data_IF_991753983291
#
_entry.id   IF_991753983291
#
_cell.length_a   1.000
_cell.length_b   1.000
_cell.length_c   1.000
_cell.angle_alpha   90.00
_cell.angle_beta   90.00
_cell.angle_gamma   90.00
#
_symmetry.space_group_name_H-M   'P 1'
#
loop_
_entity.id
_entity.type
_entity.pdbx_description
1 polymer ?
#
# COMPACT_ATOMS: atom_id res chain seq x y z
N UNK A 1 -56.52 -6.61 -35.65
CA UNK A 1 -56.70 -5.06 -35.05
C UNK A 1 -55.43 -4.37 -34.61
N UNK A 2 -55.25 -3.11 -33.98
CA UNK A 2 -54.08 -2.79 -33.83
C UNK A 2 -53.44 -2.52 -32.41
N UNK A 3 -52.21 -2.07 -32.30
CA UNK A 3 -51.30 -0.86 -31.62
C UNK A 3 -51.91 -0.41 -30.33
N UNK A 4 -51.17 -0.20 -29.77
CA UNK A 4 -50.26 0.75 -29.18
C UNK A 4 -48.85 0.54 -28.10
N UNK A 5 -47.56 0.56 -28.27
CA UNK A 5 -46.59 0.40 -27.86
C UNK A 5 -46.14 2.10 -27.37
N UNK A 6 -46.21 1.93 -25.88
CA UNK A 6 -45.04 3.00 -25.57
C UNK A 6 -44.73 2.29 -23.80
N UNK A 7 -44.03 2.18 -22.81
CA UNK A 7 -42.17 3.46 -23.71
C UNK A 7 -41.32 2.88 -22.74
N UNK A 8 -40.18 2.25 -23.13
CA UNK A 8 -39.20 1.59 -22.37
C UNK A 8 -38.51 2.75 -21.49
N UNK A 9 -38.65 2.99 -19.99
CA UNK A 9 -37.91 4.29 -19.16
C UNK A 9 -36.52 3.06 -18.85
N UNK A 10 -35.54 3.49 -19.25
CA UNK A 10 -34.64 3.40 -19.35
C UNK A 10 -33.87 3.46 -17.84
N UNK A 11 -32.66 3.15 -17.34
CA UNK A 11 -32.50 2.91 -16.45
C UNK A 11 -32.12 4.16 -15.58
N UNK A 12 -32.36 4.25 -14.25
CA UNK A 12 -31.37 5.32 -12.98
C UNK A 12 -31.46 4.94 -12.12
N UNK A 13 -30.17 4.04 -11.83
CA UNK A 13 -29.51 4.50 -10.22
C UNK A 13 -28.27 4.32 -10.66
N UNK A 14 -28.29 5.89 -10.60
CA UNK A 14 -27.21 6.80 -10.96
C UNK A 14 -27.14 7.35 -9.70
N UNK A 15 -25.87 7.47 -9.02
CA UNK A 15 -25.85 8.48 -7.38
C UNK A 15 -25.84 7.67 -6.13
N UNK A 16 -24.24 6.89 -5.81
CA UNK A 16 -24.25 6.59 -4.77
C UNK A 16 -22.33 6.44 -4.74
N UNK A 17 -21.76 7.26 -5.30
CA UNK A 17 -20.24 6.55 -5.26
C UNK A 17 -19.50 8.00 -4.63
N UNK A 18 -19.78 8.83 -3.35
CA UNK A 18 -18.94 10.07 -3.05
C UNK A 18 -18.88 10.31 -2.17
N UNK A 19 -18.42 8.69 -0.91
CA UNK A 19 -18.15 8.97 0.40
C UNK A 19 -17.51 8.16 0.49
N UNK A 20 -16.39 7.66 -0.19
CA UNK A 20 -15.46 6.59 -0.26
C UNK A 20 -13.64 7.44 0.33
N UNK A 21 -14.20 8.75 0.78
CA UNK A 21 -12.94 9.59 1.03
C UNK A 21 -12.75 10.28 2.80
N UNK A 22 -14.01 9.50 3.77
CA UNK A 22 -13.84 10.31 4.73
C UNK A 22 -13.53 9.44 5.76
N UNK A 23 -14.02 7.81 5.51
CA UNK A 23 -13.43 7.30 6.28
C UNK A 23 -12.06 6.86 6.57
N UNK A 24 -11.51 7.23 5.59
CA UNK A 24 -9.72 6.94 5.27
C UNK A 24 -9.02 7.88 6.19
N UNK A 25 -8.91 8.99 6.31
CA UNK A 25 -8.06 10.27 7.12
C UNK A 25 -9.02 9.67 8.50
N UNK A 26 -10.28 9.25 8.87
CA UNK A 26 -10.55 8.85 9.89
C UNK A 26 -9.84 7.56 11.12
N UNK A 27 -9.51 6.30 10.12
CA UNK A 27 -9.16 5.28 10.21
C UNK A 27 -7.25 5.78 10.46
N UNK A 28 -6.52 6.67 9.90
CA UNK A 28 -5.31 6.68 10.24
C UNK A 28 -5.44 7.58 11.34
N UNK A 29 -5.85 8.22 11.71
CA UNK A 29 -6.09 9.01 13.19
C UNK A 29 -6.43 8.28 13.95
N UNK A 30 -7.25 6.88 13.71
CA UNK A 30 -7.71 6.53 14.94
C UNK A 30 -6.49 5.29 14.96
N UNK A 31 -5.52 4.70 14.03
CA UNK A 31 -4.71 4.17 14.01
C UNK A 31 -3.56 4.90 14.86
N UNK A 32 -3.48 5.93 14.52
CA UNK A 32 -2.34 6.84 15.50
C UNK A 32 -2.94 6.90 17.26
N UNK A 33 -3.76 6.66 17.40
CA UNK A 33 -4.76 7.16 18.84
C UNK A 33 -4.36 5.53 19.56
N UNK A 34 -4.65 4.59 18.70
CA UNK A 34 -4.24 3.59 19.19
C UNK A 34 -3.36 3.15 19.63
N UNK A 35 -1.99 3.34 18.85
CA UNK A 35 -0.48 3.22 18.82
C UNK A 35 -0.37 4.20 20.19
N UNK A 36 -0.65 5.56 19.99
CA UNK A 36 -0.57 6.49 21.72
C UNK A 36 -0.89 5.89 22.70
N UNK A 37 -2.05 5.08 22.62
CA UNK A 37 -2.69 4.66 24.07
C UNK A 37 -2.02 3.06 24.48
N UNK A 38 -1.30 2.40 23.14
CA UNK A 38 -0.44 0.92 23.39
C UNK A 38 -1.94 -0.24 22.96
N UNK A 39 -2.96 0.06 22.64
CA UNK A 39 -3.99 -0.99 21.69
C UNK A 39 -3.34 -1.51 20.37
N UNK A 40 -2.40 -1.94 20.90
CA UNK A 40 -1.66 -2.34 19.45
C UNK A 40 -2.02 -3.34 18.68
N UNK A 41 -2.87 -4.25 18.96
CA UNK A 41 -3.50 -5.33 17.88
C UNK A 41 -4.99 -4.73 17.46
N UNK A 42 -5.25 -3.42 18.39
CA UNK A 42 -6.92 -2.22 17.42
C UNK A 42 -6.02 -1.74 16.33
N UNK A 43 -4.78 -1.10 16.73
CA UNK A 43 -3.74 -0.25 15.80
C UNK A 43 -3.63 -1.12 14.42
N UNK A 44 -2.83 -2.46 14.56
CA UNK A 44 -3.21 -3.36 13.08
C UNK A 44 -4.17 -3.37 12.77
N UNK A 45 -5.40 -3.81 13.05
CA UNK A 45 -6.45 -4.11 12.89
C UNK A 45 -6.96 -2.63 11.56
N UNK A 46 -6.89 -1.73 12.39
CA UNK A 46 -7.10 -0.07 11.58
C UNK A 46 -6.27 0.07 10.41
N UNK A 47 -4.83 -0.20 10.74
CA UNK A 47 -4.28 -0.10 9.59
C UNK A 47 -4.52 -1.30 8.67
N UNK A 48 -4.39 -2.25 8.61
CA UNK A 48 -5.07 -3.72 7.94
C UNK A 48 -6.13 -3.13 6.93
N UNK A 49 -7.03 -2.23 7.48
CA UNK A 49 -8.29 -2.05 6.73
C UNK A 49 -7.95 -0.52 6.09
N UNK A 50 -6.79 0.30 6.01
CA UNK A 50 -6.40 1.47 5.49
C UNK A 50 -5.66 0.77 4.53
N UNK A 51 -4.82 -0.09 4.50
CA UNK A 51 -4.02 -1.20 3.53
C UNK A 51 -4.50 -1.59 2.53
N UNK A 52 -5.87 -2.05 2.73
CA UNK A 52 -6.83 -2.67 2.63
C UNK A 52 -7.33 -2.01 1.10
N UNK A 53 -7.77 -0.19 1.53
CA UNK A 53 -8.26 0.79 0.57
C UNK A 53 -7.19 0.87 -0.10
N UNK A 54 -6.26 1.55 0.15
CA UNK A 54 -4.86 2.34 0.23
C UNK A 54 -3.96 1.69 -0.07
N UNK A 55 -3.11 0.44 -0.65
CA UNK A 55 -2.19 -0.27 -0.43
C UNK A 55 -0.44 0.50 -0.51
N UNK A 56 -0.67 1.40 -1.40
CA UNK A 56 0.17 2.53 -1.19
C UNK A 56 0.27 4.23 -0.83
N UNK A 57 -0.32 3.65 0.29
CA UNK A 57 -0.19 4.71 1.13
C UNK A 57 0.80 5.08 2.51
N UNK A 58 1.74 5.80 1.88
CA UNK A 58 3.18 6.28 2.71
C UNK A 58 2.59 6.42 4.28
N UNK A 59 1.72 6.92 4.64
CA UNK A 59 1.08 6.94 5.64
C UNK A 59 0.99 6.14 6.57
N UNK A 60 0.20 4.88 5.96
CA UNK A 60 0.20 3.80 6.60
C UNK A 60 1.27 2.86 7.00
N UNK A 61 2.19 2.99 6.03
CA UNK A 61 3.55 2.38 5.81
C UNK A 61 4.07 2.95 7.08
N UNK A 62 3.98 4.39 7.15
CA UNK A 62 5.04 5.10 8.64
C UNK A 62 4.18 5.16 9.70
N UNK A 63 2.66 4.39 9.88
CA UNK A 63 2.45 4.05 10.99
C UNK A 63 2.60 2.98 11.62
N UNK A 64 2.72 1.70 10.47
CA UNK A 64 2.87 0.11 10.27
C UNK A 64 4.54 0.31 10.67
N UNK A 65 5.34 1.04 10.71
CA UNK A 65 6.36 1.23 10.79
C UNK A 65 6.87 1.77 12.30
N UNK A 66 6.10 2.56 12.96
CA UNK A 66 5.71 3.18 14.30
C UNK A 66 5.35 1.91 15.02
N UNK A 67 4.23 1.08 15.02
CA UNK A 67 3.60 -0.11 15.32
C UNK A 67 4.59 -1.42 15.39
N UNK A 68 5.53 -1.78 14.54
CA UNK A 68 6.58 -2.70 14.85
C UNK A 68 7.40 -2.17 15.41
N UNK A 69 7.94 -0.81 15.53
CA UNK A 69 9.12 -0.19 16.58
C UNK A 69 8.40 0.01 18.04
N UNK A 70 7.28 0.24 18.83
CA UNK A 70 6.61 -0.31 19.85
C UNK A 70 6.67 -1.67 20.27
N UNK A 71 6.77 -2.32 19.30
CA UNK A 71 6.43 -4.11 19.33
C UNK A 71 8.06 -4.55 19.58
N UNK A 72 9.03 -3.67 19.26
CA UNK A 72 10.47 -4.17 19.52
C UNK A 72 11.34 -4.96 17.94
N UNK A 73 10.25 -5.19 17.09
CA UNK A 73 10.69 -5.79 15.73
C UNK A 73 11.53 -4.54 14.50
N UNK A 74 12.55 -3.80 15.18
CA UNK A 74 13.42 -3.32 14.37
C UNK A 74 14.17 -3.20 13.25
N UNK A 75 13.85 -4.50 12.87
CA UNK A 75 14.25 -4.58 11.44
C UNK A 75 13.50 -4.81 10.14
N UNK A 76 11.81 -4.79 11.01
CA UNK A 76 10.59 -4.54 9.94
C UNK A 76 10.10 -3.37 10.57
N UNK A 77 10.47 -2.33 11.23
CA UNK A 77 10.06 -0.87 11.28
C UNK A 77 11.33 -0.24 10.38
N UNK A 78 12.31 -0.51 10.30
CA UNK A 78 13.17 0.05 9.29
C UNK A 78 12.19 -0.46 7.85
N UNK A 79 12.02 -1.17 7.34
CA UNK A 79 11.86 -1.19 6.49
C UNK A 79 10.51 -0.77 5.61
N UNK A 80 9.60 -0.87 6.31
CA UNK A 80 8.10 -0.38 6.32
C UNK A 80 8.47 1.36 6.66
N UNK A 81 9.24 2.48 7.36
CA UNK A 81 9.87 3.37 7.36
C UNK A 81 10.32 3.63 6.05
N UNK A 82 11.45 3.08 5.21
CA UNK A 82 12.05 2.81 4.01
C UNK A 82 11.20 3.23 2.94
N UNK A 83 9.97 2.09 3.16
CA UNK A 83 8.88 2.22 1.93
C UNK A 83 8.22 3.69 1.98
N UNK A 84 7.92 3.96 3.04
CA UNK A 84 7.08 4.78 3.55
C UNK A 84 7.72 6.13 2.89
N UNK A 85 9.40 6.64 3.19
CA UNK A 85 9.95 7.55 2.62
C UNK A 85 9.94 7.44 0.97
N UNK A 86 10.35 6.45 0.53
CA UNK A 86 9.76 5.61 -1.26
C UNK A 86 8.91 6.22 -1.73
N UNK A 87 7.36 6.26 -1.16
CA UNK A 87 6.48 6.68 -1.51
C UNK A 87 6.06 7.92 -1.24
N UNK A 88 6.50 8.77 -0.31
CA UNK A 88 6.35 9.88 -0.40
C UNK A 88 7.90 10.90 0.51
N UNK A 89 8.51 11.03 -0.25
CA UNK A 89 10.00 11.29 0.61
C UNK A 89 9.59 12.80 1.32
N UNK A 90 8.42 13.48 1.27
CA UNK A 90 8.61 14.63 1.75
C UNK A 90 8.00 14.34 2.94
N UNK A 91 7.30 13.20 3.93
CA UNK A 91 6.76 12.97 4.89
C UNK A 91 5.38 13.23 5.26
N UNK A 92 5.07 14.18 4.18
CA UNK A 92 4.33 15.60 4.65
C UNK A 92 2.87 15.29 5.61
N UNK A 93 2.38 14.19 5.62
CA UNK A 93 1.32 13.68 6.47
C UNK A 93 1.65 13.44 8.24
N UNK A 94 3.12 13.16 8.53
CA UNK A 94 3.81 13.19 9.52
C UNK A 94 4.20 14.69 10.15
N UNK A 95 4.09 14.85 11.44
CA UNK A 95 4.84 15.74 11.80
C UNK A 95 6.24 15.55 11.63
N UNK A 96 7.19 16.53 11.35
CA UNK A 96 8.92 16.24 10.96
C UNK A 96 9.13 16.16 12.45
N UNK A 97 9.23 16.44 13.43
CA UNK A 97 9.63 15.76 14.97
C UNK A 97 9.26 14.15 15.12
N UNK A 98 8.01 14.16 14.59
CA UNK A 98 7.87 12.41 15.05
C UNK A 98 8.46 11.44 14.20
N UNK A 99 8.12 11.90 12.83
CA UNK A 99 9.07 11.48 11.66
C UNK A 99 10.53 11.10 12.10
N UNK A 100 11.45 12.23 12.44
CA UNK A 100 12.90 12.39 12.89
C UNK A 100 12.94 11.27 14.14
N UNK A 101 12.53 11.31 14.72
CA UNK A 101 12.24 10.43 16.24
C UNK A 101 12.29 9.17 15.87
N UNK A 102 11.23 8.81 15.21
CA UNK A 102 11.33 6.80 14.76
C UNK A 102 12.59 7.05 13.93
N UNK A 103 13.19 7.67 13.08
CA UNK A 103 14.18 7.49 12.41
C UNK A 103 15.25 7.44 13.59
N UNK A 104 15.23 8.07 14.08
CA UNK A 104 16.88 8.24 14.88
C UNK A 104 16.74 6.89 16.23
N UNK A 105 15.24 6.28 16.47
CA UNK A 105 15.13 5.34 16.95
C UNK A 105 15.46 4.42 16.44
N UNK A 106 14.87 3.61 15.14
CA UNK A 106 15.34 3.15 14.16
C UNK A 106 16.87 2.83 14.02
N UNK A 107 17.54 3.48 13.60
CA UNK A 107 19.26 4.00 13.06
C UNK A 107 19.32 3.52 14.59
N UNK A 108 19.55 3.99 15.75
CA UNK A 108 20.11 3.72 17.18
C UNK A 108 19.50 2.35 17.60
N UNK A 109 18.66 1.30 16.84
CA UNK A 109 18.88 -0.17 17.04
C UNK A 109 19.28 -0.72 16.27
N UNK A 110 19.28 0.11 14.76
CA UNK A 110 20.15 -0.59 13.54
C UNK A 110 21.32 -0.73 13.85
N UNK A 111 22.49 -0.21 14.64
CA UNK A 111 23.45 0.01 14.34
C UNK A 111 24.26 -1.93 15.54
N UNK A 112 23.32 -2.53 15.32
CA UNK A 112 23.71 -4.10 16.01
C UNK A 112 23.06 -4.80 15.26
N UNK A 113 22.78 -4.68 14.11
CA UNK A 113 22.22 -5.29 12.95
C UNK A 113 23.23 -4.93 11.53
N UNK A 114 24.35 -5.27 11.16
CA UNK A 114 25.01 -4.98 9.48
C UNK A 114 24.26 -5.52 8.40
N UNK A 115 22.58 -5.98 8.59
CA UNK A 115 22.10 -6.87 7.60
C UNK A 115 21.13 -6.19 6.37
N UNK A 116 21.25 -4.58 7.24
CA UNK A 116 20.02 -4.18 6.11
C UNK A 116 20.22 -3.85 4.44
N UNK A 117 21.00 -4.39 4.01
CA UNK A 117 21.53 -4.34 2.63
C UNK A 117 21.54 -5.55 1.98
N UNK A 118 21.58 -6.79 2.52
CA UNK A 118 21.61 -8.36 2.46
C UNK A 118 20.15 -8.52 2.11
N UNK A 119 19.32 -8.60 2.92
CA UNK A 119 18.33 -9.41 2.80
C UNK A 119 17.26 -8.89 1.46
N UNK A 120 17.23 -7.76 0.95
CA UNK A 120 16.52 -7.18 -0.15
C UNK A 120 17.25 -7.91 -1.65
N UNK A 121 18.63 -7.89 -1.59
CA UNK A 121 19.17 -8.55 -2.37
C UNK A 121 18.47 -10.02 -3.02
N UNK A 122 17.79 -10.64 -2.21
CA UNK A 122 17.42 -12.03 -2.52
C UNK A 122 15.71 -11.94 -2.68
N UNK A 123 15.11 -11.19 -1.94
CA UNK A 123 13.56 -11.13 -1.82
C UNK A 123 13.34 -10.28 -3.15
N UNK A 124 13.78 -8.85 -3.59
CA UNK A 124 13.74 -7.61 -4.63
C UNK A 124 13.70 -8.29 -6.11
N UNK A 125 15.33 -8.92 -5.87
CA UNK A 125 15.50 -9.93 -7.32
C UNK A 125 14.65 -11.02 -7.51
N UNK A 126 14.02 -12.29 -6.57
CA UNK A 126 12.91 -12.74 -7.10
C UNK A 126 11.65 -12.08 -7.05
N UNK A 127 11.04 -11.05 -6.95
CA UNK A 127 9.99 -10.50 -7.14
C UNK A 127 10.17 -9.90 -8.44
N UNK A 128 11.07 -9.44 -8.75
CA UNK A 128 11.76 -8.77 -10.09
C UNK A 128 11.32 -10.00 -10.97
N UNK A 129 12.14 -10.50 -10.35
CA UNK A 129 11.90 -12.15 -11.17
C UNK A 129 10.90 -12.55 -12.06
N UNK A 130 10.00 -12.81 -10.66
CA UNK A 130 8.51 -13.51 -11.28
C UNK A 130 7.83 -12.42 -12.02
N UNK A 131 7.56 -11.09 -12.10
CA UNK A 131 7.32 -10.12 -12.57
C UNK A 131 7.90 -10.02 -14.56
N UNK A 132 9.35 -10.34 -14.40
CA UNK A 132 10.07 -10.23 -15.45
C UNK A 132 9.47 -11.81 -16.31
N UNK A 133 9.56 -12.93 -15.80
CA UNK A 133 9.74 -14.12 -16.32
C UNK A 133 7.62 -13.78 -16.50
N UNK A 134 6.66 -13.59 -16.19
CA UNK A 134 5.62 -13.63 -16.64
C UNK A 134 5.23 -12.81 -17.57
N UNK A 135 5.92 -11.40 -17.84
CA UNK A 135 5.64 -10.70 -18.89
C UNK A 135 6.43 -11.20 -20.19
N UNK A 136 7.61 -12.11 -19.91
CA UNK A 136 7.96 -12.82 -21.09
C UNK A 136 7.40 -14.12 -21.71
N UNK A 137 6.47 -14.60 -20.78
CA UNK A 137 5.69 -15.55 -21.50
C UNK A 137 4.49 -15.00 -22.11
N UNK A 138 3.89 -14.38 -21.72
CA UNK A 138 2.52 -13.59 -22.37
C UNK A 138 3.33 -12.52 -23.64
N UNK A 139 4.51 -12.05 -23.76
CA UNK A 139 4.90 -11.65 -24.73
C UNK A 139 5.51 -12.32 -26.16
N UNK A 140 5.78 -13.57 -25.64
CA UNK A 140 6.19 -14.90 -26.36
C UNK A 140 4.42 -15.14 -27.56
N UNK A 141 3.63 -15.22 -26.44
CA UNK A 141 2.42 -15.98 -26.87
C UNK A 141 1.61 -15.08 -27.95
N UNK A 142 1.44 -13.89 -27.87
CA UNK A 142 1.05 -12.50 -28.32
C UNK A 142 1.75 -12.31 -29.76
N UNK A 143 3.12 -12.51 -29.75
CA UNK A 143 4.01 -12.60 -31.10
C UNK A 143 3.17 -13.45 -32.37
N UNK A 144 2.98 -14.66 -31.56
CA UNK A 144 2.75 -16.28 -32.97
C UNK A 144 1.31 -15.77 -33.12
N UNK A 145 0.63 -14.24 -32.91
CA UNK A 145 -0.95 -14.29 -33.55
C UNK A 145 -0.26 -13.63 -34.56
N UNK A 146 0.66 -12.90 -35.52
CA UNK A 146 0.87 -12.59 -36.97
C UNK A 146 0.60 -14.19 -37.70
N UNK A 147 -0.88 -13.60 -38.48
CA UNK A 147 -0.96 -14.42 -39.69
C UNK A 147 -0.62 -13.85 -40.80
N UNK A 148 0.44 -14.21 -41.78
CA UNK A 148 0.55 -13.67 -42.69
C UNK A 148 -0.93 -13.71 -43.29
N UNK A 149 -1.04 -12.64 -44.02
CA UNK A 149 -2.57 -12.03 -44.70
C UNK A 149 -1.90 -11.31 -45.85
N UNK A 150 -1.54 -12.09 -46.96
CA UNK A 150 -1.37 -11.92 -48.57
C UNK A 150 -1.84 -10.36 -48.84
N UNK A 151 -1.49 -9.98 -50.12
CA UNK A 151 -1.03 -9.85 -51.36
C UNK A 151 -0.09 -9.54 -51.68
#
# INVERSE_FOLDING_TARGET
MPIHSLKRFAPLFLALALISGVAQAATLEQASALLDAGHLTQADHALAQVLADQPHSASAHYLEARLLAVEGKWPLAEKELELAKRLDPTLSFAPAAQSQALANEVLKHQWKNPAGFAGYGQAALAALFVLISGYLVVGVVRNKRRPGGQV
#
